data_IF_807111333907
#
_entry.id   IF_807111333907
#
_cell.length_a   1.000
_cell.length_b   1.000
_cell.length_c   1.000
_cell.angle_alpha   90.00
_cell.angle_beta   90.00
_cell.angle_gamma   90.00
#
_symmetry.space_group_name_H-M   'P 1'
#
loop_
_entity.id
_entity.type
_entity.pdbx_description
1 polymer ?
#
# COMPACT_ATOMS: atom_id res chain seq x y z
N UNK A 1 -51.41 17.83 40.96
CA UNK A 1 -50.35 18.76 40.97
C UNK A 1 -48.98 17.94 41.99
N UNK A 2 -47.36 18.15 41.24
CA UNK A 2 -46.87 18.49 42.21
C UNK A 2 -45.82 17.05 42.20
N UNK A 3 -45.17 16.48 41.44
CA UNK A 3 -43.42 15.97 41.66
C UNK A 3 -43.42 14.67 43.03
N UNK A 4 -42.90 13.36 42.71
CA UNK A 4 -41.34 13.82 42.39
C UNK A 4 -40.93 12.50 42.37
N UNK A 5 -39.54 12.35 41.05
CA UNK A 5 -38.61 11.24 41.10
C UNK A 5 -38.06 11.03 42.18
N UNK A 6 -37.54 9.58 42.22
CA UNK A 6 -35.79 9.00 42.04
C UNK A 6 -36.17 7.68 42.74
N UNK A 7 -35.19 7.35 41.23
CA UNK A 7 -34.07 6.03 41.82
C UNK A 7 -34.42 4.85 42.02
N UNK A 8 -34.02 3.62 41.74
CA UNK A 8 -33.08 3.12 41.78
C UNK A 8 -33.29 1.74 40.09
N UNK A 9 -31.90 2.29 39.81
CA UNK A 9 -30.97 1.55 38.18
C UNK A 9 -30.12 0.55 39.02
N UNK A 10 -30.98 -1.18 38.45
CA UNK A 10 -30.19 -1.78 39.01
C UNK A 10 -28.76 -1.75 37.68
N UNK A 11 -27.55 -2.08 38.54
CA UNK A 11 -26.43 -2.24 37.35
C UNK A 11 -26.39 -3.63 36.48
N UNK A 12 -26.85 -3.74 35.47
CA UNK A 12 -26.54 -4.98 34.83
C UNK A 12 -25.42 -4.26 34.49
N UNK A 13 -24.14 -5.23 34.49
CA UNK A 13 -23.11 -5.50 34.05
C UNK A 13 -22.88 -5.71 32.99
N UNK A 14 -23.12 -4.66 31.46
CA UNK A 14 -22.52 -5.27 30.55
C UNK A 14 -21.43 -5.38 30.34
N UNK A 15 -20.48 -6.34 30.23
CA UNK A 15 -18.80 -6.36 30.13
C UNK A 15 -18.78 -5.77 28.43
N UNK A 16 -18.86 -4.30 28.70
CA UNK A 16 -18.07 -3.75 27.41
C UNK A 16 -16.53 -4.40 26.93
N UNK A 17 -15.94 -4.99 26.02
CA UNK A 17 -14.88 -5.75 25.63
C UNK A 17 -14.42 -4.28 25.03
N UNK A 18 -14.04 -3.65 26.24
CA UNK A 18 -12.69 -2.29 25.58
C UNK A 18 -11.38 -3.28 24.91
N UNK A 19 -11.74 -3.84 23.43
CA UNK A 19 -11.17 -4.09 22.45
C UNK A 19 -9.99 -2.62 22.36
N UNK A 20 -9.12 -2.16 22.66
CA UNK A 20 -8.33 -0.96 22.37
C UNK A 20 -8.85 -1.08 20.68
N UNK A 21 -9.27 0.47 20.61
CA UNK A 21 -9.04 0.83 19.06
C UNK A 21 -7.82 1.24 18.84
N UNK A 22 -6.92 0.60 18.39
CA UNK A 22 -5.83 0.77 17.95
C UNK A 22 -6.07 1.63 17.33
N UNK A 23 -5.84 2.98 17.19
CA UNK A 23 -5.93 3.31 15.57
C UNK A 23 -5.21 2.60 14.66
N UNK A 24 -6.47 1.94 13.54
CA UNK A 24 -5.49 1.72 12.34
C UNK A 24 -5.24 2.55 11.51
N UNK A 25 -3.37 3.32 12.13
CA UNK A 25 -3.03 4.30 11.29
C UNK A 25 -3.08 3.93 9.92
N UNK A 26 -3.94 3.96 9.02
CA UNK A 26 -4.30 4.51 7.74
C UNK A 26 -2.87 4.72 7.55
N UNK A 27 -2.66 4.39 6.32
CA UNK A 27 -0.69 4.01 6.36
C UNK A 27 -1.22 5.77 5.52
N UNK A 28 -0.29 6.61 6.22
CA UNK A 28 -0.83 8.25 5.81
C UNK A 28 -0.31 8.18 4.44
N UNK A 29 -2.10 7.88 3.29
CA UNK A 29 -2.10 8.38 2.24
C UNK A 29 -1.18 9.55 1.86
N UNK A 30 0.03 9.51 1.99
CA UNK A 30 1.27 11.28 2.03
C UNK A 30 0.73 11.90 0.64
N UNK A 31 -0.24 12.96 0.74
CA UNK A 31 -1.36 13.37 -0.12
C UNK A 31 -0.44 13.95 -1.45
N UNK A 32 0.84 14.09 -1.42
CA UNK A 32 1.53 15.41 -1.94
C UNK A 32 2.79 14.39 -2.46
N UNK A 33 3.27 13.03 -2.22
CA UNK A 33 4.79 12.82 -2.91
C UNK A 33 4.37 11.80 -4.25
N UNK A 34 4.86 12.80 -5.18
CA UNK A 34 4.59 11.94 -6.49
C UNK A 34 6.11 10.79 -6.61
N UNK A 35 6.11 9.60 -6.67
CA UNK A 35 6.73 8.56 -6.09
C UNK A 35 6.51 7.44 -6.60
N UNK A 36 6.87 6.78 -5.85
CA UNK A 36 7.49 5.35 -7.01
C UNK A 36 6.91 4.13 -5.78
N UNK A 37 6.60 3.08 -6.08
CA UNK A 37 6.60 2.33 -4.92
C UNK A 37 6.37 0.88 -5.47
N UNK A 38 8.18 0.26 -5.29
CA UNK A 38 8.39 -1.18 -6.44
C UNK A 38 8.15 -2.05 -4.96
N UNK A 39 7.99 -3.26 -5.68
CA UNK A 39 7.46 -4.55 -5.12
C UNK A 39 8.49 -5.95 -5.62
N UNK A 40 8.61 -6.52 -4.96
CA UNK A 40 9.82 -7.84 -5.37
C UNK A 40 11.32 -7.78 -5.19
N UNK A 41 11.78 -8.37 -6.24
CA UNK A 41 11.24 -9.56 -6.78
C UNK A 41 10.50 -10.51 -6.18
N UNK A 42 9.50 -10.97 -6.93
CA UNK A 42 8.88 -12.50 -6.13
C UNK A 42 9.15 -13.49 -7.27
N UNK A 43 9.12 -14.72 -6.73
CA UNK A 43 9.15 -16.31 -7.66
C UNK A 43 7.86 -16.16 -8.27
N UNK A 44 7.36 -15.64 -9.95
CA UNK A 44 6.67 -16.78 -10.49
C UNK A 44 6.27 -17.79 -10.93
N UNK A 45 5.80 -18.46 -12.12
CA UNK A 45 5.82 -19.62 -11.93
C UNK A 45 7.29 -20.00 -12.70
N UNK A 46 7.83 -19.34 -13.55
CA UNK A 46 9.40 -19.69 -14.24
C UNK A 46 10.66 -18.24 -14.30
N UNK A 47 9.86 -16.92 -13.65
CA UNK A 47 10.29 -15.74 -13.80
C UNK A 47 10.25 -14.85 -12.76
N UNK A 48 11.06 -14.33 -12.44
CA UNK A 48 11.13 -12.92 -11.18
C UNK A 48 10.43 -12.00 -11.67
N UNK A 49 9.46 -11.70 -10.66
CA UNK A 49 7.98 -10.69 -11.01
C UNK A 49 8.69 -9.34 -10.24
N UNK A 50 8.85 -8.11 -10.80
CA UNK A 50 9.51 -6.75 -10.69
C UNK A 50 8.00 -5.91 -10.85
N UNK A 51 7.62 -5.57 -9.41
CA UNK A 51 6.36 -4.86 -9.44
C UNK A 51 6.67 -3.47 -9.34
N UNK A 52 5.72 -2.43 -9.95
CA UNK A 52 5.95 -0.86 -10.04
C UNK A 52 4.81 -0.21 -9.61
N UNK A 53 4.61 0.43 -8.79
CA UNK A 53 3.55 1.39 -8.52
C UNK A 53 3.41 2.64 -9.01
N UNK A 54 2.83 3.74 -9.57
CA UNK A 54 3.15 5.15 -10.40
C UNK A 54 2.18 5.74 -9.45
N UNK A 55 2.45 6.16 -8.33
CA UNK A 55 1.64 7.31 -7.19
C UNK A 55 1.80 8.77 -7.26
N UNK A 56 2.35 9.35 -8.43
CA UNK A 56 2.00 10.34 -9.09
C UNK A 56 0.13 10.53 -9.73
N UNK A 57 0.10 11.91 -9.47
CA UNK A 57 -0.79 12.24 -10.34
C UNK A 57 -0.94 11.93 -11.96
N UNK A 58 -0.25 12.03 -12.51
CA UNK A 58 -0.27 11.46 -14.13
C UNK A 58 0.80 10.74 -14.74
N UNK A 59 0.48 10.32 -15.80
CA UNK A 59 1.11 8.92 -16.07
C UNK A 59 2.63 9.36 -16.43
N UNK A 60 3.37 8.15 -16.26
CA UNK A 60 5.28 8.19 -16.10
C UNK A 60 5.15 7.13 -17.02
N UNK A 61 6.27 7.06 -17.38
CA UNK A 61 6.71 5.78 -18.06
C UNK A 61 8.05 5.62 -17.11
N UNK A 62 8.50 4.16 -16.90
CA UNK A 62 9.24 3.76 -15.98
C UNK A 62 9.73 2.30 -17.03
N UNK A 63 11.22 2.01 -15.91
CA UNK A 63 11.69 0.74 -16.30
C UNK A 63 12.67 0.03 -15.28
N UNK A 64 12.70 -1.24 -15.43
CA UNK A 64 13.54 -2.04 -14.62
C UNK A 64 15.07 -1.80 -14.95
N UNK A 65 16.07 -1.76 -13.66
CA UNK A 65 17.03 -1.84 -14.42
C UNK A 65 17.33 -2.88 -13.06
N UNK A 66 17.97 -4.44 -13.20
CA UNK A 66 18.92 -5.48 -12.71
C UNK A 66 20.51 -5.07 -12.94
N UNK A 67 21.20 -4.21 -11.88
CA UNK A 67 22.76 -4.45 -11.65
C UNK A 67 22.84 -4.16 -13.21
N UNK A 68 22.17 -3.40 -14.36
CA UNK A 68 23.06 -3.34 -15.66
C UNK A 68 22.35 -3.45 -16.78
N UNK A 69 21.34 -4.33 -16.42
CA UNK A 69 20.44 -5.29 -17.26
C UNK A 69 18.95 -4.60 -17.53
N UNK A 70 18.73 -3.31 -18.33
CA UNK A 70 17.75 -2.81 -18.89
C UNK A 70 16.21 -3.24 -19.13
N UNK A 71 14.89 -3.57 -18.51
CA UNK A 71 14.22 -4.27 -19.02
C UNK A 71 13.42 -2.71 -19.81
N UNK A 72 12.49 -3.20 -20.77
CA UNK A 72 11.84 -2.14 -22.04
C UNK A 72 10.59 -1.50 -20.72
N UNK A 73 11.10 0.10 -21.37
CA UNK A 73 9.85 1.11 -20.36
C UNK A 73 8.33 0.65 -20.65
N UNK A 74 7.79 0.75 -20.15
CA UNK A 74 6.37 0.68 -19.37
C UNK A 74 5.59 2.31 -19.25
N UNK A 75 4.74 2.81 -19.81
CA UNK A 75 4.10 3.62 -19.27
C UNK A 75 3.21 2.97 -18.08
N UNK A 76 2.81 4.09 -17.05
CA UNK A 76 1.94 3.76 -15.73
C UNK A 76 1.00 4.49 -15.70
N UNK A 77 -0.13 4.14 -15.58
CA UNK A 77 -1.41 5.46 -15.77
C UNK A 77 -1.05 5.91 -13.78
N UNK A 78 -1.83 7.12 -13.46
CA UNK A 78 -1.78 7.36 -11.96
C UNK A 78 -2.36 6.39 -11.16
N UNK A 79 -1.75 6.32 -10.22
CA UNK A 79 -2.27 5.00 -9.18
C UNK A 79 -1.98 3.55 -9.74
N UNK A 80 -2.01 3.44 -10.12
CA UNK A 80 -1.65 2.02 -11.38
C UNK A 80 -0.23 1.04 -10.92
N UNK A 81 -0.69 0.19 -10.96
CA UNK A 81 0.86 -1.01 -11.01
C UNK A 81 0.75 -1.91 -12.28
N UNK A 82 2.14 -1.92 -12.61
CA UNK A 82 2.56 -2.51 -13.84
C UNK A 82 3.91 -3.41 -13.45
N UNK A 83 4.22 -4.38 -14.05
CA UNK A 83 4.83 -5.62 -13.63
C UNK A 83 6.17 -6.06 -14.68
N UNK A 84 7.13 -6.13 -14.38
CA UNK A 84 8.04 -6.60 -15.41
C UNK A 84 8.29 -8.32 -15.06
N UNK A 85 8.41 -9.01 -16.02
CA UNK A 85 9.00 -10.50 -15.46
C UNK A 85 10.49 -10.72 -16.11
N UNK A 86 11.10 -11.39 -15.34
CA UNK A 86 13.07 -11.73 -15.67
C UNK A 86 13.47 -12.81 -15.34
N UNK A 87 13.92 -13.71 -16.07
CA UNK A 87 14.30 -14.83 -15.64
C UNK A 87 15.72 -14.46 -14.48
N UNK A 88 16.09 -12.87 -14.40
CA UNK A 88 17.46 -12.65 -13.65
C UNK A 88 16.76 -12.15 -12.38
N UNK A 89 17.15 -13.03 -11.37
CA UNK A 89 17.04 -12.64 -10.28
C UNK A 89 17.77 -11.82 -9.69
N UNK A 90 17.70 -10.50 -8.81
CA UNK A 90 18.72 -9.61 -7.93
C UNK A 90 17.77 -8.87 -7.61
N UNK A 91 18.42 -8.57 -5.63
CA UNK A 91 17.97 -7.97 -4.59
C UNK A 91 18.52 -6.28 -5.19
N UNK A 92 18.93 -6.28 -5.78
CA UNK A 92 19.40 -4.29 -5.92
C UNK A 92 18.77 -4.00 -7.30
N UNK A 93 18.03 -4.15 -7.74
CA UNK A 93 17.37 -3.84 -8.90
C UNK A 93 16.38 -2.28 -8.15
N UNK A 94 16.22 -1.10 -9.47
CA UNK A 94 15.99 0.08 -9.27
C UNK A 94 15.04 0.34 -10.21
N UNK A 95 13.76 1.45 -10.15
CA UNK A 95 13.24 2.13 -11.25
C UNK A 95 13.80 3.21 -11.69
N UNK A 96 14.06 3.12 -12.85
CA UNK A 96 14.34 4.42 -13.44
C UNK A 96 13.45 5.08 -14.27
N UNK A 97 13.30 5.98 -14.74
CA UNK A 97 12.45 6.56 -15.23
C UNK A 97 12.52 6.61 -16.97
N UNK A 98 11.85 6.51 -17.97
CA UNK A 98 12.18 6.71 -19.14
C UNK A 98 11.29 8.01 -19.33
#
# INVERSE_FOLDING_TARGET
MTRARIATLGAAAMVAFAGASVPIQSASADPGFCGVRSFGPKYGENDYIYAVRNKCSKKHSFRVNLDGWKLNCKTIDPGETDAWASVRYTTNWRVEAC
#
